data_IF_284010868274
#
_entry.id   IF_284010868274
#
_cell.length_a   1.000
_cell.length_b   1.000
_cell.length_c   1.000
_cell.angle_alpha   90.00
_cell.angle_beta   90.00
_cell.angle_gamma   90.00
#
_symmetry.space_group_name_H-M   'P 1'
#
loop_
_entity.id
_entity.type
_entity.pdbx_description
1 polymer ?
#
# COMPACT_ATOMS: atom_id res chain seq x y z
N UNK A 1 -15.46 2.88 -8.62
CA UNK A 1 -15.26 2.18 -7.59
C UNK A 1 -15.66 0.90 -6.93
N UNK A 2 -16.58 0.84 -6.47
CA UNK A 2 -17.41 -0.56 -6.02
C UNK A 2 -17.37 -1.35 -7.10
N UNK A 3 -17.34 -1.44 -8.26
CA UNK A 3 -17.46 -2.25 -9.15
C UNK A 3 -15.73 -2.53 -9.05
N UNK A 4 -14.60 -1.74 -9.12
CA UNK A 4 -13.62 -2.41 -9.44
C UNK A 4 -13.07 -2.78 -7.71
N UNK A 5 -13.45 -2.56 -6.52
CA UNK A 5 -13.02 -2.87 -5.51
C UNK A 5 -13.96 -4.62 -5.49
N UNK A 6 -15.27 -4.70 -5.75
CA UNK A 6 -15.49 -6.34 -6.13
C UNK A 6 -14.92 -7.46 -7.04
N UNK A 7 -14.33 -6.59 -8.02
CA UNK A 7 -13.45 -7.44 -8.78
C UNK A 7 -12.43 -7.67 -8.48
N UNK A 8 -11.39 -7.05 -7.41
CA UNK A 8 -10.42 -7.24 -6.69
C UNK A 8 -10.31 -8.24 -5.78
N UNK A 9 -11.72 -7.94 -4.77
CA UNK A 9 -12.15 -8.97 -3.81
C UNK A 9 -11.97 -10.20 -4.78
N UNK A 10 -12.90 -10.69 -5.38
CA UNK A 10 -12.71 -11.62 -6.44
C UNK A 10 -11.89 -12.78 -6.12
N UNK A 11 -10.65 -11.94 -7.18
CA UNK A 11 -9.49 -12.32 -7.36
C UNK A 11 -8.56 -12.92 -6.27
N UNK A 12 -8.56 -11.53 -5.38
CA UNK A 12 -7.98 -12.05 -4.06
C UNK A 12 -8.50 -12.99 -3.14
N UNK A 13 -9.89 -13.37 -3.24
CA UNK A 13 -11.19 -14.55 -2.39
C UNK A 13 -10.40 -15.95 -3.19
N UNK A 14 -10.40 -15.77 -4.33
CA UNK A 14 -9.61 -16.86 -5.29
C UNK A 14 -8.12 -17.16 -4.38
N UNK A 15 -7.40 -16.73 -4.29
CA UNK A 15 -5.91 -16.45 -3.64
C UNK A 15 -6.26 -16.88 -2.25
N UNK A 16 -6.99 -16.53 -1.62
CA UNK A 16 -7.16 -16.88 -0.31
C UNK A 16 -7.91 -17.71 -0.29
N UNK A 17 -8.63 -18.84 -0.99
CA UNK A 17 -9.05 -20.13 -0.76
C UNK A 17 -8.04 -20.82 -1.15
N UNK A 18 -7.40 -20.80 -2.24
CA UNK A 18 -5.84 -21.47 -2.65
C UNK A 18 -5.03 -21.96 -1.54
N UNK A 19 -5.05 -20.47 -0.86
CA UNK A 19 -3.72 -20.52 0.70
C UNK A 19 -4.30 -21.64 1.32
N UNK A 20 -5.44 -21.89 1.99
CA UNK A 20 -6.44 -22.67 2.85
C UNK A 20 -6.48 -23.71 2.45
N UNK A 21 -6.63 -24.01 0.83
CA UNK A 21 -6.60 -25.15 0.75
C UNK A 21 -5.29 -26.16 0.53
N UNK A 22 -4.24 -25.35 -0.08
CA UNK A 22 -3.01 -25.90 -0.40
C UNK A 22 -2.22 -25.77 1.48
N UNK A 23 -2.70 -25.18 2.33
CA UNK A 23 -2.13 -24.97 3.14
C UNK A 23 -2.48 -26.55 4.35
N UNK A 24 -3.60 -26.89 4.41
CA UNK A 24 -3.93 -27.88 4.67
C UNK A 24 -3.90 -29.03 4.17
N UNK A 25 -3.41 -29.42 2.60
CA UNK A 25 -3.37 -30.39 1.76
C UNK A 25 -1.68 -30.43 2.01
N UNK A 26 -0.86 -30.08 2.39
CA UNK A 26 0.78 -29.43 2.95
C UNK A 26 0.41 -30.78 4.37
N UNK A 27 -0.77 -31.06 4.65
CA UNK A 27 -0.65 -31.82 6.39
C UNK A 27 -0.31 -30.31 7.49
N UNK A 28 -0.88 -29.09 7.23
CA UNK A 28 -0.78 -28.57 7.98
C UNK A 28 -2.02 -28.09 8.70
N UNK A 29 -2.06 -28.01 10.38
CA UNK A 29 -3.57 -28.00 11.15
C UNK A 29 -4.30 -27.21 10.42
N UNK A 30 -5.02 -27.30 10.09
CA UNK A 30 -6.68 -26.06 9.89
C UNK A 30 -6.63 -25.07 10.56
N UNK A 31 -6.11 -24.38 11.49
CA UNK A 31 -6.58 -23.64 12.53
C UNK A 31 -5.26 -22.45 11.96
N UNK A 32 -3.64 -23.17 11.27
CA UNK A 32 -2.97 -22.37 10.76
C UNK A 32 -2.78 -21.10 10.08
N UNK A 33 -3.59 -21.95 8.82
CA UNK A 33 -3.75 -20.48 7.88
C UNK A 33 -5.15 -19.88 8.20
N UNK A 34 -6.02 -20.16 9.00
CA UNK A 34 -7.19 -19.14 9.82
C UNK A 34 -6.28 -18.44 10.74
N UNK A 35 -4.99 -18.65 11.51
CA UNK A 35 -4.34 -17.51 11.93
C UNK A 35 -3.62 -16.71 11.90
N UNK A 36 -3.14 -17.09 10.15
CA UNK A 36 -2.09 -16.52 9.70
C UNK A 36 -3.23 -15.15 8.51
N UNK A 37 -3.88 -15.92 8.08
CA UNK A 37 -4.97 -14.40 7.66
C UNK A 37 -5.80 -13.54 8.79
N UNK A 38 -5.81 -14.52 9.68
CA UNK A 38 -6.75 -12.86 10.65
C UNK A 38 -5.15 -11.95 11.29
N UNK A 39 -4.06 -12.27 11.55
CA UNK A 39 -2.93 -11.77 12.47
C UNK A 39 -1.88 -11.15 11.26
N UNK A 40 -1.63 -11.93 10.34
CA UNK A 40 -0.62 -11.73 8.91
C UNK A 40 -1.59 -10.59 7.93
N UNK A 41 -2.51 -10.77 7.71
CA UNK A 41 -3.13 -10.65 6.42
C UNK A 41 -2.38 -9.81 5.47
N UNK A 42 -1.37 -10.82 4.52
CA UNK A 42 -0.50 -10.40 3.60
C UNK A 42 -0.36 -11.97 2.58
N UNK A 43 -1.43 -11.72 2.15
CA UNK A 43 -1.19 -13.03 0.85
C UNK A 43 0.09 -13.59 0.35
N UNK A 44 1.23 -12.75 0.08
CA UNK A 44 2.27 -12.91 -0.73
C UNK A 44 3.33 -13.81 0.75
N UNK A 45 3.64 -13.11 1.79
CA UNK A 45 3.97 -13.02 3.27
C UNK A 45 3.77 -14.44 3.71
N UNK A 46 2.17 -14.95 3.29
CA UNK A 46 1.92 -15.95 4.14
C UNK A 46 2.05 -17.29 3.28
N UNK A 47 1.88 -17.10 2.01
CA UNK A 47 2.25 -17.90 1.47
C UNK A 47 3.94 -18.61 1.18
N UNK A 48 4.39 -17.65 1.34
CA UNK A 48 5.95 -17.70 1.73
C UNK A 48 6.41 -18.74 3.02
N UNK A 49 5.84 -18.14 4.07
CA UNK A 49 6.25 -18.71 4.95
C UNK A 49 5.72 -20.23 5.36
N UNK A 50 4.53 -20.54 4.60
CA UNK A 50 3.90 -22.08 4.70
C UNK A 50 4.82 -22.82 3.53
N UNK A 51 5.19 -21.99 2.14
CA UNK A 51 6.15 -22.61 1.45
C UNK A 51 7.01 -23.03 1.81
N UNK A 52 8.12 -22.37 2.55
CA UNK A 52 9.04 -22.88 3.42
C UNK A 52 8.98 -23.58 4.86
N UNK A 53 7.89 -23.75 5.37
CA UNK A 53 7.37 -24.80 5.92
C UNK A 53 7.35 -25.85 5.40
N UNK A 54 6.31 -26.17 4.30
CA UNK A 54 5.65 -27.45 3.64
C UNK A 54 7.74 -28.07 2.69
N UNK A 55 8.17 -26.89 2.50
CA UNK A 55 9.72 -27.43 2.40
C UNK A 55 10.67 -28.13 3.19
N UNK A 56 10.02 -28.21 4.77
CA UNK A 56 10.85 -29.21 5.59
C UNK A 56 11.50 -27.68 6.05
N UNK A 57 11.68 -26.67 5.81
CA UNK A 57 12.11 -25.50 6.49
C UNK A 57 11.78 -25.26 7.72
N UNK A 58 12.83 -24.40 8.46
CA UNK A 58 12.13 -24.21 9.94
C UNK A 58 11.33 -22.93 10.35
N UNK A 59 10.90 -22.97 10.99
CA UNK A 59 9.97 -21.96 11.87
C UNK A 59 10.29 -20.49 11.85
N UNK A 60 11.77 -20.39 12.02
CA UNK A 60 12.50 -19.44 12.01
C UNK A 60 12.90 -18.80 10.47
N UNK A 61 12.85 -19.67 9.38
CA UNK A 61 13.14 -19.11 8.35
C UNK A 61 11.96 -18.91 7.52
N UNK A 62 10.70 -19.50 7.84
CA UNK A 62 9.33 -19.00 7.73
C UNK A 62 8.86 -17.78 8.08
N UNK A 63 9.26 -17.31 9.06
CA UNK A 63 9.05 -16.31 9.67
C UNK A 63 9.56 -15.02 8.93
N UNK A 64 11.21 -15.40 8.98
CA UNK A 64 12.19 -14.37 7.95
C UNK A 64 12.02 -14.43 7.21
N UNK A 65 11.43 -15.60 6.23
CA UNK A 65 10.74 -15.20 4.66
C UNK A 65 9.77 -14.23 4.59
N UNK A 66 8.85 -14.36 5.27
CA UNK A 66 7.23 -13.68 5.57
C UNK A 66 8.02 -11.89 5.41
N UNK A 67 8.47 -11.99 7.07
CA UNK A 67 9.00 -10.58 7.47
C UNK A 67 9.70 -10.15 5.89
N UNK A 68 10.56 -10.26 5.01
CA UNK A 68 11.14 -9.77 4.64
C UNK A 68 10.35 -9.51 3.54
N UNK A 69 8.99 -10.02 2.93
CA UNK A 69 8.17 -9.61 1.95
C UNK A 69 7.40 -8.85 2.68
N UNK A 70 7.00 -8.65 3.89
CA UNK A 70 6.30 -7.71 4.32
C UNK A 70 7.25 -6.20 4.72
N UNK A 71 8.55 -5.76 4.24
CA UNK A 71 9.10 -4.80 4.26
C UNK A 71 8.50 -4.06 2.88
N UNK A 72 7.78 -4.47 2.40
CA UNK A 72 7.51 -3.89 0.96
C UNK A 72 6.41 -3.01 1.34
N UNK A 73 5.37 -3.50 2.36
CA UNK A 73 4.59 -2.69 3.15
C UNK A 73 4.80 -1.43 3.86
N UNK A 74 6.33 -1.28 4.18
CA UNK A 74 6.62 0.06 5.08
C UNK A 74 6.15 1.41 4.03
N UNK A 75 6.34 1.99 2.91
CA UNK A 75 6.77 2.79 2.13
C UNK A 75 4.90 2.87 2.03
N UNK A 76 3.99 1.82 2.03
CA UNK A 76 2.42 2.15 2.08
C UNK A 76 1.63 2.58 3.04
N UNK A 77 2.29 2.19 4.35
CA UNK A 77 2.14 2.43 5.47
C UNK A 77 2.21 4.26 5.28
N UNK A 78 3.53 4.95 5.04
CA UNK A 78 3.58 6.05 4.90
C UNK A 78 3.03 7.10 3.93
N UNK A 79 3.04 6.12 3.02
CA UNK A 79 2.00 6.90 1.68
C UNK A 79 0.52 6.99 2.29
N UNK A 80 -0.30 6.12 3.41
CA UNK A 80 -1.23 6.31 3.39
C UNK A 80 -1.35 6.51 5.06
N UNK A 81 -0.85 7.14 6.11
CA UNK A 81 -0.34 7.13 7.38
C UNK A 81 -1.47 8.35 7.54
N UNK A 82 -1.80 9.32 6.87
CA UNK A 82 -3.12 10.34 6.85
C UNK A 82 -4.36 10.17 7.13
N UNK A 83 -4.67 8.94 6.84
CA UNK A 83 -5.88 8.33 6.54
C UNK A 83 -6.05 6.90 7.13
N UNK A 84 -4.92 6.56 8.03
CA UNK A 84 -4.90 5.46 9.31
C UNK A 84 -5.20 5.54 10.21
N UNK A 85 -4.88 6.90 11.01
CA UNK A 85 -5.15 7.66 11.71
C UNK A 85 -6.23 8.42 12.58
N UNK A 86 -6.64 8.85 13.25
CA UNK A 86 -7.51 9.92 13.19
C UNK A 86 -6.96 11.57 12.77
N UNK A 87 -8.00 11.73 12.11
CA UNK A 87 -7.54 13.23 11.49
C UNK A 87 -6.68 13.78 12.23
N UNK A 88 -5.55 14.23 11.90
CA UNK A 88 -5.11 14.79 12.88
C UNK A 88 -5.19 16.96 12.31
N UNK A 89 -5.77 17.31 13.21
CA UNK A 89 -6.21 18.56 12.53
C UNK A 89 -4.56 19.46 12.28
N UNK A 90 -4.30 19.57 11.28
CA UNK A 90 -3.20 21.15 10.33
C UNK A 90 -3.77 21.92 11.54
N UNK A 91 -3.36 22.56 12.39
CA UNK A 91 -3.56 23.82 12.79
C UNK A 91 -3.77 24.73 11.93
N UNK A 92 -5.14 24.93 10.89
CA UNK A 92 -5.07 26.38 10.71
C UNK A 92 -4.93 27.37 11.45
N UNK A 93 -4.14 27.57 11.33
CA UNK A 93 -3.82 29.34 12.50
C UNK A 93 -4.45 30.34 12.54
N UNK A 94 -5.01 30.12 13.50
CA UNK A 94 -5.95 31.21 14.37
C UNK A 94 -6.85 31.72 12.76
N UNK A 95 -7.63 31.39 13.30
CA UNK A 95 -9.42 32.34 12.67
C UNK A 95 -10.27 31.65 12.73
N UNK A 96 -11.28 32.30 13.95
CA UNK A 96 -12.21 31.52 14.52
C UNK A 96 -12.96 30.83 14.87
N UNK A 97 -12.16 30.13 16.14
CA UNK A 97 -12.38 29.00 16.76
C UNK A 97 -13.96 28.85 17.46
N UNK A 98 -14.33 30.32 17.46
CA UNK A 98 -15.67 30.17 18.07
C UNK A 98 -17.09 30.26 17.30
N UNK A 99 -17.22 29.67 16.11
CA UNK A 99 -18.28 29.18 15.46
C UNK A 99 -18.84 28.36 14.91
N UNK A 100 -17.79 27.34 14.97
CA UNK A 100 -17.86 26.25 14.22
C UNK A 100 -18.52 25.02 15.06
N UNK A 101 -19.40 24.71 14.48
CA UNK A 101 -20.55 23.31 14.57
C UNK A 101 -19.58 22.28 15.17
N UNK A 102 -19.73 21.60 16.13
CA UNK A 102 -18.82 20.84 16.28
C UNK A 102 -19.14 19.78 15.44
N UNK A 103 -17.75 19.41 14.26
CA UNK A 103 -18.21 18.16 13.03
C UNK A 103 -17.83 16.74 13.17
N UNK A 104 -18.08 16.28 12.41
CA UNK A 104 -17.32 14.25 12.69
C UNK A 104 -16.31 14.00 12.98
N UNK A 105 -15.38 15.36 12.71
CA UNK A 105 -13.86 14.79 12.91
C UNK A 105 -13.66 15.53 14.94
N UNK A 106 -14.58 16.26 15.63
CA UNK A 106 -14.68 16.78 16.98
C UNK A 106 -15.01 15.59 17.49
N UNK A 107 -16.15 14.79 17.36
CA UNK A 107 -16.96 13.40 18.15
C UNK A 107 -15.45 12.23 17.86
N UNK A 108 -14.40 12.10 16.87
CA UNK A 108 -13.56 11.87 17.05
C UNK A 108 -11.90 11.98 18.79
N UNK A 109 -12.23 13.26 18.63
CA UNK A 109 -11.13 13.56 19.56
C UNK A 109 -11.47 13.69 21.29
N UNK A 110 -13.00 13.49 21.69
CA UNK A 110 -13.59 12.74 22.69
C UNK A 110 -13.22 11.77 23.04
N UNK A 111 -13.01 10.34 22.13
CA UNK A 111 -12.15 8.96 22.13
C UNK A 111 -11.23 8.87 22.93
N UNK A 112 -11.29 7.65 23.92
CA UNK A 112 -10.54 7.80 25.16
C UNK A 112 -9.04 7.55 24.41
N UNK A 113 -8.03 7.61 24.53
CA UNK A 113 -6.67 6.95 24.14
C UNK A 113 -6.49 5.65 23.51
N UNK A 114 -7.12 4.44 24.38
CA UNK A 114 -7.02 3.34 23.89
C UNK A 114 -8.11 3.13 22.44
N UNK A 115 -9.23 4.13 22.07
CA UNK A 115 -9.97 3.76 21.17
C UNK A 115 -9.32 4.51 19.89
N UNK A 116 -7.91 5.46 19.91
CA UNK A 116 -7.19 5.97 19.03
C UNK A 116 -6.60 5.23 18.51
N UNK A 117 -5.47 4.46 19.14
CA UNK A 117 -4.92 3.33 19.28
C UNK A 117 -5.21 1.70 18.25
N UNK A 118 -6.41 1.53 19.19
CA UNK A 118 -7.46 0.50 18.28
C UNK A 118 -7.92 0.84 16.71
N UNK A 119 -8.05 1.92 16.69
CA UNK A 119 -7.91 2.47 15.21
C UNK A 119 -6.91 2.23 13.97
N UNK A 120 -5.90 2.92 14.72
CA UNK A 120 -4.14 3.25 14.40
C UNK A 120 -4.01 1.15 13.98
N UNK A 121 -4.23 0.44 15.10
CA UNK A 121 -3.92 -0.69 14.76
C UNK A 121 -4.68 -1.90 13.23
N UNK A 122 -5.92 -1.32 13.81
CA UNK A 122 -6.79 -1.88 12.93
C UNK A 122 -6.31 -1.29 10.75
N UNK A 123 -5.97 -0.03 11.28
CA UNK A 123 -5.95 0.91 9.90
C UNK A 123 -4.46 0.16 9.44
N UNK A 124 -3.68 -0.12 10.11
CA UNK A 124 -2.11 -0.93 9.79
C UNK A 124 -2.35 -2.08 9.32
N UNK A 125 -3.43 -3.10 9.96
CA UNK A 125 -3.89 -4.54 9.73
C UNK A 125 -4.39 -4.51 8.02
N UNK A 126 -4.96 -3.47 8.06
CA UNK A 126 -5.64 -3.42 6.47
C UNK A 126 -4.83 -2.65 5.38
N UNK A 127 -3.77 -2.32 5.83
CA UNK A 127 -2.76 -1.81 4.77
C UNK A 127 -2.40 -3.34 3.98
N UNK A 128 -2.86 -3.05 2.44
CA UNK A 128 -2.47 -3.49 1.56
C UNK A 128 -2.01 -2.82 0.41
N UNK A 129 -1.64 -3.73 -0.80
CA UNK A 129 -1.26 -2.63 -2.35
C UNK A 129 -2.57 -2.01 -2.62
N UNK A 130 -3.29 -2.75 -2.62
CA UNK A 130 -4.86 -2.51 -3.36
C UNK A 130 -5.56 -1.64 -2.50
N UNK A 131 -5.77 -1.61 -0.88
CA UNK A 131 -6.21 -0.57 -0.13
C UNK A 131 -5.76 0.90 -0.50
N UNK A 132 -4.19 0.85 -0.29
CA UNK A 132 -3.27 1.88 -1.04
C UNK A 132 -3.08 2.78 -2.13
N UNK A 133 -3.64 1.95 -3.04
CA UNK A 133 -3.46 2.40 -4.39
C UNK A 133 -5.33 3.03 -4.35
N UNK A 134 -6.03 2.22 -3.68
CA UNK A 134 -7.27 3.18 -4.34
C UNK A 134 -8.12 4.30 -3.13
N UNK A 135 -6.94 4.37 -2.13
CA UNK A 135 -7.12 6.03 -1.52
C UNK A 135 -6.01 6.69 -1.89
N UNK A 136 -4.95 5.96 -3.02
CA UNK A 136 -3.94 7.03 -3.68
C UNK A 136 -4.64 8.08 -4.83
N UNK A 137 -5.17 6.97 -5.63
CA UNK A 137 -6.80 7.81 -6.49
C UNK A 137 -7.60 8.67 -5.89
N UNK A 138 -7.66 8.84 -4.80
CA UNK A 138 -8.73 9.63 -4.40
C UNK A 138 -7.60 11.17 -3.99
N UNK A 139 -8.07 12.16 -4.70
CA UNK A 139 -7.62 13.74 -4.42
C UNK A 139 -8.43 14.39 -2.88
N UNK A 140 -9.34 13.92 -2.74
CA UNK A 140 -10.33 14.67 -1.69
C UNK A 140 -9.79 13.67 -0.55
N UNK A 141 -9.43 14.35 0.41
CA UNK A 141 -9.11 13.65 1.86
C UNK A 141 -10.43 12.56 2.15
N UNK A 142 -11.70 13.04 2.64
CA UNK A 142 -12.80 12.07 3.21
C UNK A 142 -12.99 11.17 2.16
N UNK A 143 -12.93 11.27 0.92
CA UNK A 143 -13.02 9.77 -0.29
C UNK A 143 -11.56 9.24 -0.30
N UNK A 144 -10.80 9.59 0.37
CA UNK A 144 -9.05 8.65 0.32
C UNK A 144 -9.46 7.96 1.55
N UNK A 145 -9.90 8.63 2.81
CA UNK A 145 -9.86 7.82 4.15
C UNK A 145 -10.97 6.40 3.75
N UNK A 146 -12.23 7.30 3.00
CA UNK A 146 -13.32 6.41 2.46
C UNK A 146 -12.93 5.06 1.47
N UNK A 147 -11.93 5.54 0.80
CA UNK A 147 -11.52 4.76 0.21
C UNK A 147 -10.55 3.52 0.35
N UNK A 148 -9.70 3.87 1.10
CA UNK A 148 -8.98 2.80 2.00
C UNK A 148 -9.48 2.18 3.39
N UNK A 149 -10.54 2.57 4.07
CA UNK A 149 -11.19 1.72 4.87
C UNK A 149 -11.98 0.70 3.79
N UNK A 150 -12.74 1.13 2.77
CA UNK A 150 -14.20 0.32 2.45
C UNK A 150 -13.14 -0.43 1.92
N UNK A 151 -11.91 -0.45 0.89
CA UNK A 151 -11.04 -1.89 0.14
C UNK A 151 -10.66 -2.33 1.29
N UNK A 152 -9.75 -1.97 2.04
CA UNK A 152 -9.64 -2.63 3.09
C UNK A 152 -9.77 -3.46 4.26
N UNK A 153 -11.01 -3.23 4.73
CA UNK A 153 -12.14 -4.08 5.27
C UNK A 153 -12.78 -5.34 4.41
N UNK A 154 -13.28 -4.67 3.31
CA UNK A 154 -13.70 -5.46 2.12
C UNK A 154 -12.61 -6.65 2.35
N UNK A 155 -11.45 -6.66 1.89
CA UNK A 155 -10.50 -7.36 1.63
C UNK A 155 -10.34 -8.50 2.39
N UNK A 156 -9.90 -7.53 3.42
CA UNK A 156 -9.92 -8.60 5.12
C UNK A 156 -10.77 -9.35 5.44
N UNK A 157 -12.43 -8.63 5.03
CA UNK A 157 -13.65 -9.96 5.42
C UNK A 157 -13.17 -11.18 4.23
N UNK A 158 -13.45 -10.64 2.81
CA UNK A 158 -13.23 -11.41 1.98
C UNK A 158 -11.87 -12.59 2.05
N UNK A 159 -10.76 -12.21 2.00
CA UNK A 159 -9.48 -12.95 2.72
C UNK A 159 -10.16 -14.08 3.48
N UNK A 160 -10.37 -13.33 4.75
CA UNK A 160 -10.72 -14.40 5.72
C UNK A 160 -11.42 -15.44 5.68
N UNK A 161 -12.90 -15.37 4.72
CA UNK A 161 -13.50 -15.95 4.61
C UNK A 161 -13.08 -16.91 3.23
N UNK A 162 -12.66 -16.64 2.64
CA UNK A 162 -11.83 -17.72 1.55
C UNK A 162 -10.89 -18.66 2.28
N UNK A 163 -10.16 -18.40 2.90
CA UNK A 163 -9.08 -19.20 3.48
C UNK A 163 -9.83 -19.96 4.29
N UNK A 164 -10.85 -19.40 5.01
CA UNK A 164 -11.62 -20.68 5.73
C UNK A 164 -12.39 -21.56 5.07
N UNK A 165 -13.16 -21.07 3.57
CA UNK A 165 -13.67 -22.11 2.46
C UNK A 165 -12.79 -22.85 2.17
N UNK A 166 -11.22 -22.50 1.55
CA UNK A 166 -10.41 -23.01 1.25
C UNK A 166 -9.86 -24.39 2.10
N UNK A 167 -9.53 -23.68 3.43
CA UNK A 167 -9.23 -25.19 4.73
C UNK A 167 -10.72 -26.00 4.66
N UNK A 168 -11.93 -26.01 4.55
CA UNK A 168 -12.89 -26.80 4.48
C UNK A 168 -13.00 -27.88 3.01
N UNK A 169 -12.55 -26.94 2.12
CA UNK A 169 -12.50 -28.02 0.51
C UNK A 169 -11.60 -28.40 0.76
N UNK A 170 -9.90 -28.31 0.98
CA UNK A 170 -8.96 -29.17 1.03
C UNK A 170 -8.89 -30.18 2.27
N UNK A 171 -10.00 -29.99 3.32
CA UNK A 171 -10.10 -31.19 4.27
C UNK A 171 -10.84 -32.18 3.58
N UNK A 172 -11.54 -31.93 2.67
CA UNK A 172 -12.63 -32.64 1.64
C UNK A 172 -11.82 -33.60 0.79
N UNK A 173 -11.09 -32.96 0.03
CA UNK A 173 -10.28 -33.11 -1.22
C UNK A 173 -8.94 -33.97 -0.34
N UNK A 174 -9.05 -35.25 -0.79
CA UNK A 174 -8.47 -36.24 0.16
C UNK A 174 -6.99 -36.35 -1.06
N UNK A 175 -7.08 -36.55 -2.08
CA UNK A 175 -6.05 -36.34 -3.45
C UNK A 175 -6.12 -35.30 -4.14
N UNK A 176 -5.14 -34.43 -3.58
CA UNK A 176 -4.32 -32.52 -4.08
C UNK A 176 -4.00 -33.03 -5.61
N UNK A 177 -3.36 -34.27 -5.17
CA UNK A 177 -2.51 -33.94 -7.09
C UNK A 177 -3.56 -33.98 -8.14
N UNK A 178 -5.23 -34.49 -7.56
CA UNK A 178 -5.92 -34.87 -9.27
C UNK A 178 -6.62 -33.58 -9.32
N UNK A 179 -6.54 -32.37 -9.02
CA UNK A 179 -6.61 -31.09 -8.78
C UNK A 179 -5.40 -30.02 -9.36
N UNK A 180 -4.29 -30.67 -9.08
CA UNK A 180 -2.97 -29.73 -9.35
C UNK A 180 -3.18 -28.93 -8.52
N UNK A 181 -3.35 -28.96 -7.15
CA UNK A 181 -3.32 -28.01 -5.86
C UNK A 181 -1.71 -27.63 -5.65
N UNK A 182 -0.84 -28.89 -5.66
CA UNK A 182 0.31 -29.00 -5.42
C UNK A 182 1.16 -27.78 -7.30
N UNK A 183 0.56 -27.58 -8.17
CA UNK A 183 1.02 -26.37 -8.77
C UNK A 183 -0.03 -25.00 -8.45
N UNK A 184 -0.56 -25.15 -7.77
CA UNK A 184 -2.06 -23.51 -7.51
C UNK A 184 -0.47 -22.75 -6.78
N UNK A 185 0.27 -23.06 -5.70
CA UNK A 185 1.19 -22.21 -5.38
C UNK A 185 2.29 -21.22 -6.06
N UNK A 186 2.81 -22.10 -6.77
CA UNK A 186 4.08 -21.66 -7.48
C UNK A 186 3.16 -20.85 -8.81
N UNK A 187 2.31 -21.16 -9.12
CA UNK A 187 1.12 -20.27 -10.10
C UNK A 187 1.37 -19.35 -9.89
N UNK A 188 0.57 -19.29 -8.14
CA UNK A 188 -0.02 -17.91 -7.66
C UNK A 188 1.56 -16.67 -7.57
N UNK A 189 2.12 -17.36 -7.38
CA UNK A 189 3.26 -16.84 -6.51
C UNK A 189 3.76 -16.51 -8.15
N UNK A 190 3.76 -17.10 -9.18
CA UNK A 190 4.63 -16.20 -10.55
C UNK A 190 3.55 -15.45 -11.09
N UNK A 191 2.05 -15.15 -10.91
CA UNK A 191 1.09 -14.51 -11.57
C UNK A 191 1.27 -12.85 -10.53
N UNK A 192 1.73 -13.00 -8.83
CA UNK A 192 2.05 -12.18 -8.02
C UNK A 192 3.43 -11.49 -8.73
N UNK A 193 3.94 -11.97 -9.44
CA UNK A 193 5.75 -11.66 -9.57
C UNK A 193 5.42 -10.81 -11.22
N UNK A 194 4.51 -11.42 -12.04
CA UNK A 194 4.32 -11.20 -13.25
C UNK A 194 4.14 -9.57 -13.47
N UNK A 195 3.46 -8.76 -12.63
CA UNK A 195 3.44 -7.35 -12.94
C UNK A 195 4.62 -6.81 -12.80
N UNK A 196 5.35 -6.86 -11.48
CA UNK A 196 6.64 -6.66 -11.53
C UNK A 196 7.49 -7.28 -12.62
N UNK A 197 7.81 -8.31 -13.61
CA UNK A 197 8.53 -8.24 -14.26
C UNK A 197 8.47 -7.84 -15.39
N UNK A 198 7.49 -6.81 -15.52
CA UNK A 198 7.36 -5.91 -16.99
C UNK A 198 8.66 -5.12 -16.80
N UNK A 199 9.21 -4.61 -16.19
CA UNK A 199 10.39 -3.72 -15.65
C UNK A 199 11.76 -4.66 -15.67
N UNK A 200 13.22 -4.36 -17.07
CA UNK A 200 13.81 -4.92 -17.03
C UNK A 200 14.55 -5.54 -16.78
N UNK A 201 14.94 -4.66 -15.34
CA UNK A 201 15.69 -4.47 -14.35
C UNK A 201 15.45 -5.63 -13.43
N UNK A 202 14.02 -5.15 -13.20
CA UNK A 202 13.47 -6.35 -11.99
C UNK A 202 13.52 -7.88 -12.32
N UNK A 203 13.24 -7.72 -13.80
CA UNK A 203 13.40 -9.14 -14.55
C UNK A 203 15.08 -9.65 -14.23
N UNK A 204 15.97 -8.83 -14.37
CA UNK A 204 17.21 -9.39 -14.08
C UNK A 204 17.50 -9.65 -12.64
N UNK A 205 17.03 -8.70 -11.65
CA UNK A 205 17.65 -8.78 -10.14
C UNK A 205 16.53 -9.96 -9.73
N UNK A 206 15.64 -10.72 -10.52
CA UNK A 206 14.28 -11.85 -9.82
C UNK A 206 15.25 -13.24 -10.59
N UNK A 207 15.72 -12.88 -11.97
CA UNK A 207 16.73 -14.21 -12.32
C UNK A 207 17.47 -14.44 -11.71
N UNK A 208 18.38 -13.46 -11.89
CA UNK A 208 19.62 -13.37 -10.77
C UNK A 208 19.29 -14.34 -9.09
N UNK A 209 18.20 -13.68 -8.56
CA UNK A 209 17.39 -14.30 -7.08
C UNK A 209 17.47 -15.93 -7.61
N UNK A 210 16.66 -16.10 -8.66
CA UNK A 210 16.12 -17.27 -8.80
C UNK A 210 17.62 -18.39 -9.36
N UNK A 211 18.40 -17.69 -9.67
CA UNK A 211 19.62 -18.79 -10.01
C UNK A 211 20.29 -18.95 -8.65
N UNK A 212 20.10 -17.79 -7.51
CA UNK A 212 21.47 -18.22 -6.46
C UNK A 212 19.95 -18.99 -5.78
N UNK A 213 19.00 -18.74 -5.65
CA UNK A 213 18.04 -19.73 -5.02
C UNK A 213 18.30 -21.13 -5.40
N UNK A 214 18.17 -21.30 -6.47
CA UNK A 214 18.56 -22.90 -7.41
C UNK A 214 19.48 -23.49 -7.01
N UNK A 215 20.61 -22.46 -7.26
CA UNK A 215 22.22 -22.78 -7.17
C UNK A 215 22.43 -23.17 -5.68
N UNK A 216 21.76 -22.78 -4.90
CA UNK A 216 22.11 -22.55 -3.09
C UNK A 216 21.00 -24.40 -2.36
N UNK A 217 19.89 -24.34 -3.58
CA UNK A 217 19.05 -25.73 -2.70
C UNK A 217 19.79 -26.82 -2.54
N UNK A 218 20.89 -27.34 -3.08
CA UNK A 218 21.45 -28.56 -2.69
C UNK A 218 22.25 -28.36 -1.70
N UNK A 219 22.42 -27.50 -0.90
CA UNK A 219 24.00 -27.00 0.01
C UNK A 219 23.22 -26.96 1.46
N UNK A 220 21.95 -25.61 1.06
CA UNK A 220 21.59 -25.06 2.13
C UNK A 220 20.41 -25.50 2.58
N UNK A 221 20.01 -25.98 4.16
CA UNK A 221 18.87 -26.40 4.42
C UNK A 221 17.32 -25.40 4.33
N UNK A 222 15.90 -26.23 4.00
CA UNK A 222 15.44 -25.41 3.15
C UNK A 222 15.16 -23.96 3.76
N UNK A 223 14.47 -23.47 3.29
CA UNK A 223 13.88 -21.97 3.62
C UNK A 223 15.39 -20.57 2.96
N UNK A 224 16.59 -21.34 3.75
CA UNK A 224 17.60 -20.47 3.35
C UNK A 224 17.65 -20.23 1.91
N UNK A 225 17.63 -21.00 0.72
CA UNK A 225 18.08 -20.30 -0.38
C UNK A 225 16.94 -19.73 -0.88
N UNK A 226 16.14 -19.09 -0.42
CA UNK A 226 14.52 -17.90 -0.61
C UNK A 226 15.45 -17.26 -0.26
N UNK A 227 15.75 -16.47 0.96
CA UNK A 227 16.68 -16.20 2.06
C UNK A 227 17.67 -15.06 1.00
N UNK A 228 18.56 -16.25 0.40
CA UNK A 228 19.77 -16.14 0.03
C UNK A 228 19.58 -15.23 -1.75
N UNK A 229 17.98 -16.28 -2.18
CA UNK A 229 17.70 -14.71 -3.78
C UNK A 229 17.60 -13.58 -3.24
N UNK A 230 17.65 -13.25 -2.13
CA UNK A 230 17.60 -11.61 -1.68
C UNK A 230 18.97 -11.36 -2.21
N UNK A 231 19.97 -11.28 -2.29
CA UNK A 231 21.06 -11.17 -3.00
C UNK A 231 20.91 -10.73 -4.58
N UNK A 232 19.70 -11.17 -5.74
CA UNK A 232 19.74 -10.83 -6.49
C UNK A 232 18.93 -9.41 -6.71
N UNK A 233 18.64 -8.62 -5.71
CA UNK A 233 18.44 -7.80 -5.78
C UNK A 233 19.63 -6.55 -5.48
N UNK A 234 20.95 -7.17 -5.53
CA UNK A 234 22.40 -6.20 -5.43
C UNK A 234 22.40 -5.69 -6.69
N UNK A 235 21.89 -6.82 -7.97
CA UNK A 235 22.34 -6.65 -9.28
C UNK A 235 21.52 -5.47 -9.87
N UNK A 236 20.18 -5.29 -9.15
CA UNK A 236 19.26 -4.06 -9.98
C UNK A 236 19.69 -2.44 -8.73
N UNK A 237 20.47 -3.22 -8.10
CA UNK A 237 20.68 -1.90 -7.03
C UNK A 237 21.85 -0.85 -8.08
N UNK A 238 21.36 0.17 -7.99
CA UNK A 238 21.88 1.91 -8.42
C UNK A 238 21.92 2.45 -7.26
N UNK A 239 22.95 3.08 -6.53
CA UNK A 239 22.91 4.10 -5.68
C UNK A 239 22.09 5.49 -6.70
N UNK A 240 21.01 5.95 -5.99
CA UNK A 240 20.40 7.21 -7.00
C UNK A 240 21.50 8.23 -6.82
N UNK A 241 21.88 8.58 -7.84
CA UNK A 241 23.02 9.76 -7.88
C UNK A 241 21.95 10.47 -7.71
N UNK A 242 21.85 10.87 -6.22
CA UNK A 242 21.48 12.65 -5.99
C UNK A 242 21.46 13.59 -7.09
N UNK A 243 20.47 13.61 -8.17
CA UNK A 243 20.69 14.58 -8.91
C UNK A 243 20.33 16.18 -7.84
N UNK A 244 21.95 16.61 -7.69
CA UNK A 244 22.02 18.28 -7.18
C UNK A 244 20.20 18.58 -7.39
N UNK A 245 19.91 18.81 -6.42
CA UNK A 245 18.72 19.56 -6.73
C UNK A 245 19.22 21.20 -7.51
N UNK A 246 18.61 21.08 -8.77
CA UNK A 246 18.45 22.52 -9.63
C UNK A 246 18.11 23.54 -8.10
N UNK A 247 19.24 24.69 -8.21
CA UNK A 247 19.31 25.63 -7.31
C UNK A 247 18.22 26.38 -7.56
N UNK A 248 16.99 26.46 -6.71
CA UNK A 248 15.64 27.23 -6.64
C UNK A 248 16.14 28.54 -7.07
N UNK A 249 15.42 28.82 -8.22
CA UNK A 249 16.13 30.83 -8.71
C UNK A 249 15.55 31.27 -7.85
N UNK A 250 16.22 32.09 -7.00
CA UNK A 250 16.42 33.18 -6.02
C UNK A 250 14.89 34.29 -6.55
N UNK A 251 14.00 34.46 -5.13
CA UNK A 251 13.10 35.38 -6.14
C UNK A 251 13.55 36.42 -6.35
N UNK A 252 13.04 36.91 -7.46
CA UNK A 252 13.78 38.26 -8.31
C UNK A 252 12.88 39.17 -6.94
N UNK A 253 13.89 40.06 -6.16
CA UNK A 253 13.96 41.19 -6.00
C UNK A 253 13.29 42.22 -6.85
N UNK A 254 12.26 42.55 -6.66
CA UNK A 254 11.71 43.39 -6.87
C UNK A 254 12.29 44.95 -6.90
N UNK A 255 13.37 45.37 -7.43
CA UNK A 255 13.43 46.89 -7.29
C UNK A 255 12.27 47.64 -7.85
N UNK A 256 11.95 47.96 -6.56
CA UNK A 256 10.92 48.97 -6.70
C UNK A 256 11.73 50.63 -7.25
N UNK A 257 11.39 50.93 -8.43
CA UNK A 257 11.80 51.94 -9.04
C UNK A 257 11.04 53.23 -7.90
N UNK A 258 11.28 53.65 -7.50
CA UNK A 258 11.06 54.83 -6.74
C UNK A 258 11.75 55.98 -7.59
N UNK A 259 10.41 56.50 -8.90
CA UNK A 259 11.34 57.89 -9.24
C UNK A 259 9.90 58.05 -9.88
N UNK A 260 8.90 59.09 -9.48
CA UNK A 260 7.88 59.92 -10.47
C UNK A 260 7.26 60.59 -9.15
N UNK A 261 8.12 61.38 -8.46
CA UNK A 261 7.24 62.65 -7.90
C UNK A 261 8.34 63.59 -8.11
N UNK A 262 7.72 64.25 -9.24
CA UNK A 262 7.77 65.84 -9.64
C UNK A 262 7.00 66.20 -11.07
N UNK A 263 6.32 67.48 -11.40
CA UNK A 263 6.02 67.98 -12.48
C UNK A 263 4.42 67.74 -12.62
N UNK A 264 3.42 68.05 -12.26
CA UNK A 264 2.24 68.51 -12.74
C UNK A 264 1.52 70.19 -11.48
N UNK A 265 2.00 70.81 -12.47
CA UNK A 265 1.32 72.73 -12.38
C UNK A 265 1.29 72.61 -13.69
N UNK A 266 0.31 73.14 -13.79
CA UNK A 266 -0.69 74.74 -14.77
C UNK A 266 -0.60 73.57 -15.70
N UNK A 267 -2.54 73.43 -16.76
CA UNK A 267 -2.44 74.96 -17.15
C UNK A 267 -4.17 74.45 -16.88
N UNK A 268 -5.02 75.76 -16.57
CA UNK A 268 -5.97 75.73 -16.57
C UNK A 268 -6.54 76.25 -17.83
N UNK A 269 -7.82 76.34 -18.15
CA UNK A 269 -9.06 77.15 -19.08
C UNK A 269 -8.96 76.90 -20.35
N UNK A 270 -10.26 76.00 -20.90
CA UNK A 270 -11.26 76.58 -21.86
C UNK A 270 -12.23 75.30 -21.86
N UNK A 271 -13.51 75.72 -21.91
CA UNK A 271 -14.85 75.41 -22.03
C UNK A 271 -15.18 76.46 -23.12
N UNK A 272 -15.91 75.74 -24.32
CA UNK A 272 -17.08 76.25 -24.56
C UNK A 272 -17.65 74.92 -24.61
N UNK A 273 -19.06 74.71 -24.15
CA UNK A 273 -20.72 74.48 -25.19
C UNK A 273 -20.40 74.19 -26.94
N UNK A 274 -21.57 73.43 -26.69
CA UNK A 274 -22.75 73.54 -28.11
C UNK A 274 -23.50 72.01 -27.51
N UNK A 275 -24.40 72.09 -27.60
CA UNK A 275 -25.66 71.74 -28.34
C UNK A 275 -25.44 70.96 -29.49
N UNK A 276 -27.02 69.78 -29.34
CA UNK A 276 -27.87 69.36 -30.64
C UNK A 276 -27.34 68.51 -30.72
N UNK A 277 -29.04 67.50 -30.65
CA UNK A 277 -29.61 66.91 -31.09
C UNK A 277 -29.19 66.27 -32.20
N UNK A 278 -29.82 65.04 -32.04
CA UNK A 278 -31.24 64.30 -32.26
C UNK A 278 -31.32 62.61 -31.84
#
# INVERSE_FOLDING_TARGET
MFRDVALVCLADGLVGASFGATTVAGHLPWWVPVAMSLLVFAGGSQFAAVGVVLAGGSPFAAVAAGAVLNTRLLPYGFAVADVVGPPENVDAGGVDADRAHPGPADQVRGRPARWRWLIRLLGAQVITDESTAFALRQTDPARRRAAFWTCGLALFAVWNVSVLLGVLAGSVVRNTNAFGLDATFPAVLIALALPALADLRTRFSAGAGAVIAVALTPVLPAGLPVLAALAGLATGWRPRRRTAASPVPAPATAHATSTAHATITRTAAHSPSNQGER
#
